data_IF_577106660819
#
_entry.id   IF_577106660819
#
_cell.length_a   1.000
_cell.length_b   1.000
_cell.length_c   1.000
_cell.angle_alpha   90.00
_cell.angle_beta   90.00
_cell.angle_gamma   90.00
#
_symmetry.space_group_name_H-M   'P 1'
#
loop_
_entity.id
_entity.type
_entity.pdbx_description
1 polymer ?
#
# COMPACT_ATOMS: atom_id res chain seq x y z
N UNK A 1 28.85 -57.03 17.03
CA UNK A 1 28.07 -57.07 18.34
C UNK A 1 29.10 -56.58 18.99
N UNK A 2 28.03 -55.67 19.77
CA UNK A 2 28.54 -54.67 20.53
C UNK A 2 28.30 -53.31 20.45
N UNK A 3 27.13 -52.41 20.77
CA UNK A 3 26.95 -50.93 20.32
C UNK A 3 27.89 -50.17 21.64
N UNK A 4 28.25 -48.74 21.56
CA UNK A 4 28.68 -47.82 22.49
C UNK A 4 27.78 -46.77 22.30
N UNK A 5 26.83 -46.32 22.76
CA UNK A 5 26.08 -45.25 22.74
C UNK A 5 26.36 -44.55 23.90
N UNK A 6 26.84 -43.38 24.68
CA UNK A 6 26.99 -42.75 25.88
C UNK A 6 27.61 -41.23 25.11
N UNK A 7 27.05 -40.41 24.75
CA UNK A 7 26.36 -39.39 26.05
C UNK A 7 25.75 -37.82 25.44
N UNK A 8 24.42 -38.01 25.78
CA UNK A 8 23.66 -37.02 25.45
C UNK A 8 23.20 -35.91 26.91
N UNK A 9 23.90 -34.83 27.03
CA UNK A 9 23.68 -34.08 27.81
C UNK A 9 22.95 -33.72 27.94
N UNK A 10 21.79 -33.77 28.78
CA UNK A 10 20.83 -33.53 29.58
C UNK A 10 20.75 -32.12 29.98
N UNK A 11 21.07 -31.09 29.54
CA UNK A 11 20.87 -29.65 30.42
C UNK A 11 19.20 -29.19 30.39
N UNK A 12 18.67 -28.79 31.65
CA UNK A 12 17.53 -28.06 31.10
C UNK A 12 16.71 -28.75 32.54
N UNK A 13 17.16 -28.33 33.92
CA UNK A 13 16.18 -28.31 34.96
C UNK A 13 14.81 -27.41 34.28
N UNK A 14 14.25 -28.47 34.45
CA UNK A 14 12.41 -27.94 34.57
C UNK A 14 12.56 -27.83 35.98
N UNK A 15 11.96 -26.29 35.93
CA UNK A 15 11.07 -25.82 37.29
C UNK A 15 9.78 -26.59 37.71
N UNK A 16 9.23 -27.30 38.90
CA UNK A 16 8.48 -27.83 38.70
C UNK A 16 6.96 -27.33 38.19
N UNK A 17 5.99 -27.54 37.63
CA UNK A 17 4.93 -26.64 37.23
C UNK A 17 4.28 -26.17 38.76
N UNK A 18 4.43 -24.51 38.99
CA UNK A 18 3.66 -24.02 40.08
C UNK A 18 2.18 -24.44 40.19
N UNK A 19 1.52 -24.93 41.36
CA UNK A 19 0.21 -25.06 41.67
C UNK A 19 -0.90 -23.52 41.07
N UNK A 20 -2.05 -24.09 40.24
CA UNK A 20 -2.43 -23.20 39.30
C UNK A 20 -2.99 -22.24 40.92
N UNK A 21 -2.02 -21.06 41.05
CA UNK A 21 -2.91 -19.95 42.07
C UNK A 21 -3.92 -19.32 40.97
N UNK A 22 -5.49 -19.27 41.25
CA UNK A 22 -6.65 -18.62 40.35
C UNK A 22 -6.26 -17.14 40.74
N UNK A 23 -5.56 -16.53 39.58
CA UNK A 23 -5.54 -15.06 39.99
C UNK A 23 -6.52 -14.71 39.62
N UNK A 24 -7.41 -14.51 40.25
CA UNK A 24 -8.62 -13.40 40.19
C UNK A 24 -8.16 -11.76 39.14
N UNK A 25 -7.93 -11.45 37.62
CA UNK A 25 -7.38 -10.58 37.66
C UNK A 25 -8.66 -9.57 37.31
N UNK A 26 -8.97 -8.39 38.07
CA UNK A 26 -9.46 -7.12 37.95
C UNK A 26 -9.09 -6.49 36.43
N UNK A 27 -9.86 -6.74 35.50
CA UNK A 27 -10.16 -6.40 34.13
C UNK A 27 -9.72 -4.60 34.65
N UNK A 28 -11.23 -4.26 35.06
CA UNK A 28 -11.60 -2.93 34.93
C UNK A 28 -10.24 -2.02 35.66
N UNK A 29 -9.72 -2.57 36.40
CA UNK A 29 -8.57 -1.85 37.21
C UNK A 29 -7.29 -2.08 36.41
N UNK A 30 -7.24 -3.63 35.75
CA UNK A 30 -5.93 -2.99 35.15
C UNK A 30 -5.93 -2.39 33.58
N UNK A 31 -7.60 -1.81 33.02
CA UNK A 31 -7.25 -1.29 32.15
C UNK A 31 -6.84 0.54 32.73
N UNK A 32 -7.91 0.57 34.19
CA UNK A 32 -7.31 2.11 34.35
C UNK A 32 -5.81 2.43 34.80
N UNK A 33 -5.34 0.87 35.07
CA UNK A 33 -3.55 1.07 35.09
C UNK A 33 -2.80 0.91 34.17
N UNK A 34 -3.25 1.00 32.72
CA UNK A 34 -2.57 0.55 31.52
C UNK A 34 -0.61 0.65 31.95
N UNK A 35 -0.58 1.99 32.23
CA UNK A 35 0.84 2.69 32.41
C UNK A 35 1.27 1.82 33.32
N UNK A 36 0.89 0.92 34.16
CA UNK A 36 1.42 -0.23 35.44
C UNK A 36 1.78 -1.48 34.45
N UNK A 37 -0.06 -1.95 33.89
CA UNK A 37 -0.54 -3.41 33.82
C UNK A 37 1.18 -3.88 32.41
N UNK A 38 1.19 -2.65 31.68
CA UNK A 38 2.77 -2.86 30.60
C UNK A 38 3.97 -2.45 30.55
N UNK A 39 4.05 -2.64 31.71
CA UNK A 39 5.56 -2.29 32.49
C UNK A 39 6.14 -4.04 32.81
N UNK A 40 7.12 -3.79 31.82
CA UNK A 40 7.81 -5.27 32.15
C UNK A 40 9.03 -5.69 32.82
N UNK A 41 8.49 -3.97 33.71
CA UNK A 41 9.72 -4.09 34.93
C UNK A 41 8.99 -3.99 36.35
N UNK A 42 7.96 -4.12 36.56
CA UNK A 42 6.91 -4.41 37.34
C UNK A 42 6.44 -5.59 38.15
N UNK A 43 7.13 -5.85 39.23
CA UNK A 43 6.91 -6.55 39.79
C UNK A 43 5.64 -8.11 39.54
N UNK A 44 4.44 -6.86 39.88
CA UNK A 44 3.29 -7.69 39.53
C UNK A 44 2.52 -7.99 37.77
N UNK A 45 3.91 -7.78 37.17
CA UNK A 45 3.23 -8.04 35.67
C UNK A 45 2.88 -9.37 35.64
N UNK A 46 1.18 -9.28 34.50
CA UNK A 46 0.79 -10.57 34.57
C UNK A 46 0.88 -11.57 33.44
N UNK A 47 2.01 -10.83 32.71
CA UNK A 47 1.91 -11.27 31.35
C UNK A 47 3.48 -12.56 31.47
N UNK A 48 3.54 -13.47 30.88
CA UNK A 48 4.74 -14.37 31.13
C UNK A 48 5.39 -14.08 29.52
N UNK A 49 6.42 -13.83 29.11
CA UNK A 49 6.59 -13.85 27.70
C UNK A 49 8.07 -14.63 27.46
N UNK A 50 8.46 -15.53 26.65
CA UNK A 50 9.44 -16.08 26.04
C UNK A 50 10.09 -15.56 24.65
N UNK A 51 11.07 -15.11 24.38
CA UNK A 51 11.75 -14.99 23.53
C UNK A 51 12.89 -15.98 22.81
N UNK A 52 12.55 -16.70 21.93
CA UNK A 52 13.83 -17.59 21.41
C UNK A 52 14.27 -17.67 20.00
N UNK A 53 15.42 -17.11 19.74
CA UNK A 53 15.85 -17.25 18.24
C UNK A 53 15.84 -18.33 17.86
N UNK A 54 15.47 -18.20 16.54
CA UNK A 54 14.74 -19.26 15.37
C UNK A 54 16.28 -18.83 14.41
N UNK A 55 16.60 -20.13 13.31
CA UNK A 55 17.33 -20.30 12.13
C UNK A 55 16.67 -19.19 11.23
N UNK A 56 17.85 -18.57 10.91
CA UNK A 56 17.86 -17.33 9.40
C UNK A 56 17.27 -16.31 9.89
N UNK A 57 17.39 -15.66 11.13
CA UNK A 57 17.16 -14.69 11.60
C UNK A 57 15.91 -13.94 11.85
N UNK A 58 15.02 -15.36 11.76
CA UNK A 58 13.47 -15.26 12.67
C UNK A 58 13.60 -15.71 14.25
N UNK A 59 12.41 -15.19 14.46
CA UNK A 59 12.47 -14.91 16.48
C UNK A 59 11.17 -15.25 17.13
N UNK A 60 10.94 -16.46 17.63
CA UNK A 60 9.62 -16.84 18.39
C UNK A 60 9.35 -16.01 19.55
N UNK A 61 8.44 -15.59 19.57
CA UNK A 61 7.77 -14.97 20.32
C UNK A 61 6.23 -15.83 21.43
N UNK A 62 6.79 -16.20 22.48
CA UNK A 62 5.94 -17.12 22.73
C UNK A 62 4.96 -16.09 24.09
N UNK A 63 3.60 -15.58 24.33
CA UNK A 63 3.23 -14.98 25.01
C UNK A 63 2.14 -15.88 25.84
N UNK A 64 2.15 -16.06 27.09
CA UNK A 64 1.29 -16.67 28.03
C UNK A 64 0.02 -15.34 28.72
N UNK A 65 -1.06 -15.25 28.01
CA UNK A 65 -1.95 -14.72 28.86
C UNK A 65 -3.07 -14.93 29.69
N UNK A 66 -3.95 -14.31 30.54
CA UNK A 66 -5.08 -14.91 31.08
C UNK A 66 -5.97 -15.03 30.20
N UNK A 67 -6.92 -16.22 30.66
CA UNK A 67 -7.94 -16.36 29.96
C UNK A 67 -8.65 -14.73 28.95
N UNK A 68 -9.01 -14.46 30.07
CA UNK A 68 -10.05 -13.35 29.83
C UNK A 68 -9.37 -12.15 29.16
N UNK A 69 -8.23 -12.20 29.04
CA UNK A 69 -7.04 -11.08 28.21
C UNK A 69 -7.00 -11.70 26.87
N UNK A 70 -7.31 -13.09 26.23
CA UNK A 70 -7.13 -13.49 25.18
C UNK A 70 -7.67 -12.54 24.05
N UNK A 71 -9.31 -11.86 24.44
CA UNK A 71 -9.88 -11.35 23.45
C UNK A 71 -9.37 -9.95 22.87
N UNK A 72 -8.86 -9.50 23.90
CA UNK A 72 -8.35 -8.43 23.82
C UNK A 72 -6.94 -7.95 22.64
N UNK A 73 -6.51 -8.86 23.64
CA UNK A 73 -4.63 -9.08 22.83
C UNK A 73 -5.36 -9.70 20.73
N UNK A 74 -5.93 -10.69 20.49
CA UNK A 74 -6.79 -10.60 19.14
C UNK A 74 -6.74 -9.04 18.74
N UNK A 75 -7.90 -8.36 19.68
CA UNK A 75 -8.50 -7.18 18.89
C UNK A 75 -6.94 -6.14 18.43
N UNK A 76 -5.96 -6.28 19.78
CA UNK A 76 -4.63 -5.45 19.43
C UNK A 76 -4.07 -5.86 18.24
N UNK A 77 -3.93 -7.51 17.74
CA UNK A 77 -3.16 -7.87 16.73
C UNK A 77 -3.45 -7.12 15.44
N UNK A 78 -5.15 -7.51 15.75
CA UNK A 78 -6.02 -6.97 14.24
C UNK A 78 -6.01 -5.23 14.14
N UNK A 79 -5.77 -4.47 15.23
CA UNK A 79 -5.47 -2.96 15.11
C UNK A 79 -4.07 -2.79 14.58
N UNK A 80 -2.74 -3.22 15.15
CA UNK A 80 -1.83 -3.12 14.81
C UNK A 80 -1.46 -3.60 13.03
N UNK A 81 -2.18 -4.72 12.32
CA UNK A 81 -2.37 -5.20 11.20
C UNK A 81 -2.96 -3.99 10.81
N UNK A 82 -4.30 -3.55 10.55
CA UNK A 82 -4.55 -2.26 10.19
C UNK A 82 -3.35 -1.25 10.10
N UNK A 83 -2.81 -0.94 11.49
CA UNK A 83 -1.89 -0.06 11.00
C UNK A 83 -0.57 0.03 10.62
N UNK A 84 0.04 -1.53 10.13
CA UNK A 84 0.80 -1.39 9.75
C UNK A 84 0.53 -1.46 8.04
N UNK A 85 -0.58 -2.24 7.73
CA UNK A 85 -1.38 -1.73 6.00
C UNK A 85 -0.70 -0.33 5.86
N UNK A 86 -1.62 0.63 6.76
CA UNK A 86 -1.80 1.77 6.47
C UNK A 86 -0.12 2.82 6.71
N UNK A 87 0.73 2.17 7.17
CA UNK A 87 2.34 2.39 6.86
C UNK A 87 2.70 2.21 5.71
N UNK A 88 2.58 0.92 5.17
CA UNK A 88 3.00 0.33 4.49
C UNK A 88 2.83 1.63 3.04
N UNK A 89 1.39 1.55 2.91
CA UNK A 89 0.55 2.35 1.70
C UNK A 89 1.89 3.53 1.90
N UNK A 90 1.70 4.40 3.31
CA UNK A 90 2.63 5.77 3.64
C UNK A 90 3.93 5.75 2.55
N UNK A 91 4.76 4.40 3.13
CA UNK A 91 5.80 4.53 2.89
C UNK A 91 6.27 3.95 0.98
N UNK A 92 5.04 3.28 0.41
CA UNK A 92 5.08 3.08 -0.82
C UNK A 92 4.74 4.60 -1.80
N UNK A 93 3.79 5.27 -1.40
CA UNK A 93 3.72 6.60 -1.91
C UNK A 93 4.77 7.60 -1.50
N UNK A 94 5.63 7.43 -0.72
CA UNK A 94 6.46 8.26 -0.25
C UNK A 94 7.76 8.17 -0.96
N UNK A 95 8.31 6.48 -1.02
CA UNK A 95 8.92 5.93 -2.55
C UNK A 95 8.25 6.37 -3.99
N UNK A 96 7.37 6.18 -3.95
CA UNK A 96 6.78 7.10 -5.66
C UNK A 96 6.94 8.22 -5.92
N UNK A 97 6.89 9.22 -4.72
CA UNK A 97 6.45 10.75 -4.21
C UNK A 97 8.39 10.77 -4.99
N UNK A 98 9.34 10.03 -4.07
CA UNK A 98 11.04 10.07 -4.57
C UNK A 98 11.05 10.37 -5.91
N UNK A 99 10.65 8.59 -6.55
CA UNK A 99 10.48 8.41 -7.66
C UNK A 99 10.57 9.16 -9.12
N UNK A 100 9.44 10.56 -8.70
CA UNK A 100 8.69 11.51 -9.44
C UNK A 100 9.22 12.59 -9.16
N UNK A 101 10.37 12.61 -8.14
CA UNK A 101 10.90 13.97 -8.05
C UNK A 101 12.12 13.84 -9.20
N UNK A 102 12.74 12.92 -10.07
CA UNK A 102 13.76 12.68 -10.84
C UNK A 102 12.96 14.14 -11.99
N UNK A 103 13.61 15.28 -11.75
CA UNK A 103 12.75 16.56 -12.87
C UNK A 103 13.22 16.28 -14.04
N UNK A 104 13.81 15.06 -14.95
CA UNK A 104 13.96 15.10 -16.34
C UNK A 104 13.11 14.12 -16.69
N UNK A 105 12.88 12.87 -15.73
CA UNK A 105 11.94 12.13 -16.51
C UNK A 105 10.46 12.91 -16.26
N UNK A 106 10.04 14.05 -15.37
CA UNK A 106 8.69 14.65 -15.79
C UNK A 106 9.02 15.78 -17.05
N UNK A 107 10.12 15.74 -17.27
CA UNK A 107 10.37 17.03 -18.40
C UNK A 107 9.83 16.32 -19.57
N UNK A 108 10.32 15.02 -19.67
CA UNK A 108 10.68 14.13 -20.74
C UNK A 108 9.34 13.45 -20.90
N UNK A 109 8.27 12.98 -19.70
CA UNK A 109 7.14 12.60 -19.91
C UNK A 109 5.94 14.02 -20.28
N UNK A 110 6.12 15.15 -19.74
CA UNK A 110 5.39 16.28 -20.41
C UNK A 110 5.53 16.84 -21.67
N UNK A 111 7.02 16.72 -22.16
CA UNK A 111 7.51 16.88 -23.63
C UNK A 111 6.72 16.12 -24.21
N UNK A 112 6.66 14.48 -24.15
CA UNK A 112 5.91 13.69 -24.60
C UNK A 112 4.81 13.35 -25.01
N UNK A 113 4.07 14.10 -23.75
CA UNK A 113 1.98 14.38 -22.99
C UNK A 113 1.78 15.77 -24.31
N UNK A 114 2.76 16.99 -24.74
CA UNK A 114 2.69 17.68 -24.95
C UNK A 114 2.89 17.72 -26.78
N UNK A 115 4.29 16.36 -27.50
CA UNK A 115 3.90 16.36 -28.53
C UNK A 115 2.66 15.44 -28.84
N UNK A 116 2.45 14.98 -27.76
CA UNK A 116 1.04 14.03 -28.67
C UNK A 116 -0.19 14.92 -28.41
N UNK A 117 -0.03 15.64 -27.87
CA UNK A 117 -1.69 16.66 -27.66
C UNK A 117 -1.65 17.45 -28.97
N UNK A 118 -0.36 17.90 -29.46
CA UNK A 118 0.04 18.99 -30.94
C UNK A 118 -0.38 18.13 -32.30
N UNK A 119 -0.11 16.93 -31.97
CA UNK A 119 -0.45 15.98 -32.82
C UNK A 119 -2.08 15.08 -33.76
N UNK A 120 -2.15 15.15 -32.17
CA UNK A 120 -4.01 14.77 -32.32
C UNK A 120 -4.80 16.02 -32.76
N UNK A 121 -4.19 17.50 -32.35
CA UNK A 121 -4.72 18.41 -32.84
C UNK A 121 -4.89 18.79 -34.28
N UNK A 122 -3.41 18.40 -34.83
CA UNK A 122 -2.99 18.69 -36.04
C UNK A 122 -3.84 17.56 -37.07
N UNK A 123 -3.94 16.31 -36.79
CA UNK A 123 -4.69 15.88 -37.70
C UNK A 123 -6.53 15.81 -37.65
N UNK A 124 -6.54 16.04 -36.14
CA UNK A 124 -8.21 16.72 -36.50
C UNK A 124 -8.26 18.00 -37.26
N UNK A 125 -7.75 18.34 -37.03
CA UNK A 125 -7.42 20.31 -37.96
C UNK A 125 -7.06 19.64 -39.14
N UNK A 126 -6.64 18.70 -39.97
CA UNK A 126 -6.27 18.04 -41.10
C UNK A 126 -7.87 17.66 -41.46
N UNK A 127 -8.77 16.72 -40.59
CA UNK A 127 -9.69 16.43 -41.16
C UNK A 127 -11.11 17.36 -41.43
N UNK A 128 -10.90 18.00 -40.07
CA UNK A 128 -11.99 19.29 -40.34
C UNK A 128 -11.91 20.25 -41.83
N UNK A 129 -10.57 20.57 -41.71
CA UNK A 129 -10.12 21.16 -43.09
C UNK A 129 -10.58 20.69 -43.92
N UNK A 130 -10.57 19.06 -44.13
CA UNK A 130 -11.39 18.37 -45.47
C UNK A 130 -13.22 18.22 -45.57
N UNK A 131 -13.36 19.46 -44.55
CA UNK A 131 -14.76 20.00 -44.51
C UNK A 131 -16.00 18.57 -43.59
N UNK A 132 -15.09 17.46 -43.02
CA UNK A 132 -15.60 16.46 -42.26
C UNK A 132 -16.39 17.63 -40.62
N UNK A 133 -17.43 17.04 -40.63
CA UNK A 133 -18.07 17.35 -39.23
C UNK A 133 -17.20 16.93 -38.01
N UNK A 134 -17.48 16.95 -36.97
CA UNK A 134 -16.27 16.70 -35.61
C UNK A 134 -17.00 15.50 -35.41
N UNK A 135 -17.52 15.00 -35.25
CA UNK A 135 -17.76 13.68 -34.66
C UNK A 135 -17.07 12.61 -35.87
N UNK A 136 -17.39 13.17 -36.86
CA UNK A 136 -16.58 11.77 -38.37
C UNK A 136 -15.25 12.35 -38.25
N UNK A 137 -14.69 13.85 -37.69
CA UNK A 137 -13.45 13.64 -38.19
C UNK A 137 -12.69 13.52 -36.26
N UNK A 138 -13.17 13.33 -35.63
CA UNK A 138 -12.34 12.75 -33.88
C UNK A 138 -12.77 11.07 -33.80
N UNK A 139 -13.47 10.51 -35.61
CA UNK A 139 -13.28 9.11 -35.18
C UNK A 139 -12.09 8.90 -36.20
N UNK A 140 -12.20 9.64 -37.49
CA UNK A 140 -11.26 9.67 -38.24
C UNK A 140 -9.68 9.74 -37.53
N UNK A 141 -9.13 10.54 -36.40
CA UNK A 141 -8.15 10.75 -35.74
C UNK A 141 -8.09 9.58 -35.22
N UNK A 142 -8.93 8.54 -34.17
CA UNK A 142 -8.67 8.21 -33.76
C UNK A 142 -8.41 6.77 -34.38
N UNK A 143 -8.67 6.10 -35.40
CA UNK A 143 -8.47 5.32 -36.63
C UNK A 143 -7.23 5.59 -37.08
N UNK A 144 -6.80 6.70 -37.39
CA UNK A 144 -5.45 7.20 -38.08
C UNK A 144 -4.27 7.28 -36.86
N UNK A 145 -4.19 7.65 -35.51
CA UNK A 145 -3.53 7.64 -34.18
C UNK A 145 -3.61 5.97 -33.93
N UNK A 146 -4.25 5.22 -34.23
CA UNK A 146 -4.25 3.91 -33.93
C UNK A 146 -3.51 3.37 -34.97
N UNK A 147 -3.33 3.61 -36.52
CA UNK A 147 -2.87 2.80 -37.49
C UNK A 147 -1.08 3.20 -36.91
N UNK A 148 -0.75 4.13 -36.61
CA UNK A 148 0.65 5.34 -35.60
C UNK A 148 1.26 4.43 -34.89
N UNK A 149 0.41 2.94 -34.18
CA UNK A 149 0.53 2.59 -33.19
C UNK A 149 0.56 3.14 -32.22
N UNK A 150 -0.17 4.03 -31.63
CA UNK A 150 -1.14 4.72 -30.50
C UNK A 150 -1.68 3.81 -29.61
N UNK A 151 -1.53 3.01 -29.21
CA UNK A 151 -3.13 2.10 -28.44
C UNK A 151 -3.86 2.74 -27.47
N UNK A 152 -2.97 3.77 -26.97
CA UNK A 152 -3.92 4.39 -25.57
C UNK A 152 -4.80 5.83 -26.76
N UNK A 153 -4.54 5.98 -27.81
CA UNK A 153 -5.84 6.89 -28.32
C UNK A 153 -6.94 5.98 -28.55
N UNK A 154 -7.66 6.18 -27.36
CA UNK A 154 -9.06 6.06 -27.31
C UNK A 154 -9.81 7.38 -27.87
N UNK A 155 -11.04 7.34 -28.01
CA UNK A 155 -11.99 8.26 -28.35
C UNK A 155 -12.20 9.42 -27.14
N UNK A 156 -12.46 8.81 -25.94
CA UNK A 156 -12.44 9.48 -24.96
C UNK A 156 -10.95 10.76 -24.48
N UNK A 157 -9.91 10.07 -24.89
CA UNK A 157 -8.99 10.48 -24.94
C UNK A 157 -8.66 11.54 -25.70
N UNK A 158 -8.53 11.67 -26.89
CA UNK A 158 -8.76 12.83 -28.20
C UNK A 158 -9.90 13.65 -27.69
N UNK A 159 -11.09 13.11 -27.82
CA UNK A 159 -12.12 14.26 -27.09
C UNK A 159 -11.32 15.45 -25.62
N UNK A 160 -11.34 14.59 -24.97
CA UNK A 160 -10.33 15.17 -23.54
C UNK A 160 -9.67 16.30 -24.11
N UNK A 161 -8.41 15.56 -25.11
CA UNK A 161 -7.39 16.63 -25.53
C UNK A 161 -7.56 18.01 -26.47
N UNK A 162 -8.74 17.78 -27.13
CA UNK A 162 -9.56 18.55 -27.75
C UNK A 162 -10.51 19.43 -27.73
N UNK A 163 -11.19 18.77 -26.39
CA UNK A 163 -11.64 20.24 -25.26
C UNK A 163 -10.64 21.08 -24.25
N UNK A 164 -9.34 20.64 -24.02
CA UNK A 164 -9.21 20.86 -23.38
C UNK A 164 -7.76 21.99 -24.30
N UNK A 165 -7.75 22.09 -25.49
CA UNK A 165 -6.94 22.85 -26.40
C UNK A 165 -7.96 23.75 -27.24
N UNK A 166 -9.41 23.81 -26.95
CA UNK A 166 -10.63 24.57 -27.05
C UNK A 166 -11.41 24.47 -28.41
N UNK A 167 -10.66 23.29 -28.82
CA UNK A 167 -11.31 23.04 -30.52
C UNK A 167 -12.53 22.67 -30.74
N UNK A 168 -13.35 22.22 -29.85
CA UNK A 168 -14.71 22.87 -29.43
C UNK A 168 -16.01 24.15 -29.53
N UNK A 169 -14.85 25.08 -29.03
CA UNK A 169 -15.54 26.36 -28.88
C UNK A 169 -15.71 26.80 -29.79
N UNK A 170 -17.23 27.13 -29.68
CA UNK A 170 -17.77 27.65 -31.01
C UNK A 170 -17.72 29.20 -30.98
N UNK A 171 -17.01 29.82 -32.26
CA UNK A 171 -16.52 31.11 -32.64
C UNK A 171 -17.77 31.91 -32.29
N UNK A 172 -17.67 32.56 -31.54
CA UNK A 172 -18.95 33.71 -30.89
C UNK A 172 -18.47 34.62 -32.04
N UNK A 173 -19.65 34.11 -33.02
CA UNK A 173 -20.01 35.37 -34.34
C UNK A 173 -20.39 36.29 -33.49
N UNK A 174 -18.81 37.74 -33.65
CA UNK A 174 -19.42 39.26 -33.19
C UNK A 174 -20.16 39.22 -34.17
N UNK A 175 -21.39 40.12 -34.33
CA UNK A 175 -22.41 40.31 -35.36
C UNK A 175 -22.26 41.75 -35.13
N UNK A 176 -21.60 42.38 -36.22
CA UNK A 176 -21.45 43.69 -36.97
C UNK A 176 -22.36 43.75 -37.69
#
# INVERSE_FOLDING_TARGET
>A
MASNLSTIKKAGLGRPPLAPQSMTVDIDRALSQLNTAFNPLHQDFALDFHVQGAKNGYVYLSIALPEEMTRFFVQLLESMHGFFRCMDIKARAAVAVRKAADPFAIMEAEERHEAFKEKVCSVFDAFRGQGMESKQAISRTNEALKAENCPWATYETIVGILRSSGRFRKLRRSRD
#
